data_IF_246111066687
#
_entry.id   IF_246111066687
#
_cell.length_a   1.000
_cell.length_b   1.000
_cell.length_c   1.000
_cell.angle_alpha   90.00
_cell.angle_beta   90.00
_cell.angle_gamma   90.00
#
_symmetry.space_group_name_H-M   'P 1'
#
loop_
_entity.id
_entity.type
_entity.pdbx_description
1 polymer ?
2 non-polymer ?
3 non-polymer ?
4 non-polymer ?
5 non-polymer ?
6 water ?
#
# COMPACT_ATOMS: atom_id res chain seq x y z
N UNK A 6 -7.64 23.92 -0.39
CA UNK A 6 -8.15 22.66 -1.04
C UNK A 6 -8.05 22.68 -2.58
N UNK A 7 -7.88 21.49 -3.14
CA UNK A 7 -8.08 21.19 -4.56
C UNK A 7 -9.44 21.68 -5.08
N UNK A 8 -9.47 22.13 -6.32
CA UNK A 8 -10.66 22.80 -6.87
C UNK A 8 -11.03 22.26 -8.25
N UNK A 9 -12.21 21.65 -8.37
CA UNK A 9 -12.63 21.09 -9.66
C UNK A 9 -13.30 22.15 -10.55
N UNK A 10 -12.89 22.24 -11.81
CA UNK A 10 -13.67 23.06 -12.73
C UNK A 10 -14.97 22.33 -13.12
N UNK A 11 -16.01 23.09 -13.44
CA UNK A 11 -17.33 22.54 -13.79
C UNK A 11 -17.37 22.02 -15.23
N UNK A 12 -17.81 20.79 -15.45
CA UNK A 12 -18.21 20.33 -16.79
C UNK A 12 -19.76 20.28 -16.76
N UNK A 13 -20.45 21.43 -17.08
CA UNK A 13 -21.89 21.65 -16.75
C UNK A 13 -22.83 20.57 -17.31
N UNK A 14 -22.47 20.07 -18.48
CA UNK A 14 -23.23 19.12 -19.26
C UNK A 14 -23.17 17.75 -18.59
N UNK A 15 -21.95 17.22 -18.47
CA UNK A 15 -21.66 15.99 -17.70
C UNK A 15 -22.19 16.04 -16.26
N UNK A 16 -22.05 17.21 -15.62
CA UNK A 16 -22.52 17.44 -14.27
C UNK A 16 -24.03 17.18 -14.18
N UNK A 17 -24.80 17.68 -15.15
CA UNK A 17 -26.26 17.49 -15.15
C UNK A 17 -26.63 16.04 -15.35
N UNK A 18 -25.91 15.36 -16.24
CA UNK A 18 -26.17 13.96 -16.44
C UNK A 18 -25.82 13.12 -15.23
N UNK A 20 -25.92 14.15 -12.12
CA UNK A 20 -26.93 14.52 -11.13
C UNK A 20 -28.23 13.72 -11.35
N UNK A 21 -28.71 13.72 -12.61
CA UNK A 21 -29.90 12.94 -13.01
C UNK A 21 -29.72 11.46 -12.71
N UNK A 22 -28.53 10.93 -13.00
CA UNK A 22 -28.18 9.56 -12.67
C UNK A 22 -28.32 9.29 -11.16
N UNK A 24 -30.33 10.69 -9.26
CA UNK A 24 -31.70 11.12 -8.97
C UNK A 24 -31.74 12.53 -8.41
N UNK A 25 -30.80 13.37 -8.88
CA UNK A 25 -30.64 14.76 -8.46
C UNK A 25 -30.39 14.93 -6.96
N UNK A 26 -29.87 13.92 -6.31
CA UNK A 26 -29.63 14.03 -4.87
C UNK A 26 -28.51 15.04 -4.58
N UNK A 27 -27.61 15.25 -5.56
CA UNK A 27 -26.40 16.10 -5.41
C UNK A 27 -26.13 16.80 -6.70
N UNK A 28 -25.49 17.96 -6.55
CA UNK A 28 -24.82 18.70 -7.62
C UNK A 28 -23.44 18.08 -7.85
N UNK A 29 -23.02 18.02 -9.09
CA UNK A 29 -21.72 17.48 -9.46
C UNK A 29 -20.86 18.56 -10.10
N UNK A 30 -19.52 18.42 -9.98
CA UNK A 30 -18.60 19.23 -10.78
C UNK A 30 -18.65 18.69 -12.23
N UNK A 31 -18.86 17.38 -12.37
CA UNK A 31 -18.97 16.70 -13.70
C UNK A 31 -17.70 15.95 -14.08
N UNK A 32 -17.12 15.25 -13.11
CA UNK A 32 -15.79 14.66 -13.27
C UNK A 32 -15.84 13.13 -13.06
N UNK A 33 -15.73 12.35 -14.15
CA UNK A 33 -15.73 10.87 -14.04
C UNK A 33 -14.65 10.38 -13.06
N UNK A 34 -14.88 9.21 -12.46
CA UNK A 34 -13.96 8.65 -11.45
C UNK A 34 -12.46 8.62 -11.82
N UNK A 35 -12.06 8.06 -13.02
CA UNK A 35 -10.63 8.06 -13.44
C UNK A 35 -10.03 9.47 -13.55
N UNK A 36 -10.83 10.41 -14.02
CA UNK A 36 -10.42 11.78 -14.13
C UNK A 36 -10.27 12.40 -12.75
N UNK A 37 -11.20 12.09 -11.82
CA UNK A 37 -11.09 12.58 -10.45
C UNK A 37 -9.83 12.07 -9.80
N UNK A 38 -9.51 10.78 -10.03
CA UNK A 38 -8.31 10.13 -9.52
C UNK A 38 -7.05 10.82 -10.03
N UNK A 39 -6.99 11.15 -11.32
CA UNK A 39 -5.86 11.91 -11.89
C UNK A 39 -5.70 13.30 -11.28
N UNK A 40 -6.81 14.02 -11.12
CA UNK A 40 -6.78 15.38 -10.56
C UNK A 40 -6.38 15.41 -9.07
N UNK A 41 -6.77 14.39 -8.34
CA UNK A 41 -6.53 14.28 -6.88
C UNK A 41 -5.32 13.38 -6.56
N UNK A 42 -4.59 12.94 -7.56
CA UNK A 42 -3.46 12.00 -7.32
C UNK A 42 -2.35 12.59 -6.40
N UNK A 43 -1.93 13.81 -6.69
CA UNK A 43 -0.90 14.45 -5.88
C UNK A 43 -1.38 14.64 -4.44
N UNK A 44 -2.63 15.08 -4.28
CA UNK A 44 -3.24 15.23 -2.96
C UNK A 44 -3.26 13.90 -2.18
N UNK A 45 -3.71 12.82 -2.79
CA UNK A 45 -3.76 11.49 -2.11
C UNK A 45 -2.37 10.96 -1.74
N UNK A 46 -1.41 11.19 -2.65
CA UNK A 46 -0.01 10.88 -2.39
C UNK A 46 0.53 11.64 -1.16
N UNK A 47 0.41 12.97 -1.16
CA UNK A 47 0.82 13.81 -0.04
C UNK A 47 0.12 13.41 1.28
N UNK A 48 -1.14 12.97 1.20
CA UNK A 48 -1.94 12.64 2.38
C UNK A 48 -1.32 11.58 3.30
N UNK A 49 -0.55 10.64 2.72
CA UNK A 49 0.10 9.59 3.53
C UNK A 49 1.13 10.16 4.52
N UNK A 50 1.68 11.33 4.19
CA UNK A 50 2.72 11.97 4.97
C UNK A 50 2.18 12.94 6.04
N UNK A 51 0.89 13.24 6.01
CA UNK A 51 0.27 14.21 6.94
C UNK A 51 0.10 13.65 8.33
N UNK A 52 0.35 14.48 9.36
CA UNK A 52 -0.05 14.07 10.70
C UNK A 52 -1.53 13.69 10.71
N UNK A 53 -1.89 12.75 11.58
CA UNK A 53 -3.24 12.28 11.70
C UNK A 53 -4.30 13.43 11.81
N UNK A 54 -4.04 14.42 12.67
CA UNK A 54 -4.95 15.56 12.87
C UNK A 54 -5.18 16.33 11.59
N UNK A 55 -4.09 16.62 10.86
CA UNK A 55 -4.21 17.23 9.53
C UNK A 55 -5.07 16.38 8.56
N UNK A 56 -4.86 15.06 8.59
CA UNK A 56 -5.60 14.16 7.73
C UNK A 56 -7.12 14.20 8.05
N UNK A 57 -7.47 14.05 9.33
CA UNK A 57 -8.85 14.17 9.74
C UNK A 57 -9.44 15.53 9.37
N UNK A 58 -8.70 16.62 9.61
CA UNK A 58 -9.21 17.93 9.21
C UNK A 58 -9.49 18.06 7.70
N UNK A 59 -8.62 17.47 6.87
CA UNK A 59 -8.77 17.58 5.43
C UNK A 59 -9.95 16.75 4.92
N UNK A 60 -10.17 15.61 5.55
CA UNK A 60 -11.28 14.75 5.18
C UNK A 60 -12.61 15.49 5.48
N UNK A 61 -12.68 16.13 6.64
CA UNK A 61 -13.83 16.93 7.02
C UNK A 61 -14.03 18.12 6.04
N UNK A 62 -12.94 18.83 5.74
CA UNK A 62 -12.97 19.98 4.83
C UNK A 62 -13.47 19.63 3.42
N UNK A 63 -12.96 18.56 2.83
CA UNK A 63 -13.47 18.08 1.52
C UNK A 63 -14.93 17.58 1.59
N UNK A 64 -15.27 16.83 2.66
CA UNK A 64 -16.62 16.26 2.75
C UNK A 64 -17.70 17.34 2.76
N UNK A 65 -17.43 18.44 3.45
CA UNK A 65 -18.34 19.57 3.58
C UNK A 65 -18.45 20.51 2.36
N UNK A 66 -17.61 20.32 1.32
CA UNK A 66 -17.77 21.08 0.08
C UNK A 66 -19.04 20.62 -0.64
N UNK A 67 -19.62 21.46 -1.49
CA UNK A 67 -20.95 21.15 -2.00
C UNK A 67 -20.94 20.12 -3.12
N UNK A 68 -20.04 20.21 -4.10
CA UNK A 68 -20.11 19.28 -5.22
C UNK A 68 -19.78 17.84 -4.83
N UNK A 69 -20.50 16.91 -5.44
CA UNK A 69 -20.41 15.52 -5.01
C UNK A 69 -19.00 14.93 -5.02
N UNK A 70 -18.21 15.23 -6.04
CA UNK A 70 -16.87 14.62 -6.13
C UNK A 70 -15.96 14.92 -4.93
N UNK A 71 -16.25 15.99 -4.20
CA UNK A 71 -15.49 16.36 -3.02
C UNK A 71 -15.76 15.36 -1.88
N UNK A 72 -16.97 14.78 -1.81
CA UNK A 72 -17.21 13.67 -0.85
C UNK A 72 -16.43 12.42 -1.29
N UNK A 73 -16.31 12.18 -2.60
CA UNK A 73 -15.50 11.04 -3.09
C UNK A 73 -14.02 11.25 -2.74
N UNK A 74 -13.51 12.47 -2.91
CA UNK A 74 -12.14 12.78 -2.53
C UNK A 74 -11.88 12.54 -1.04
N UNK A 75 -12.79 13.02 -0.17
CA UNK A 75 -12.70 12.83 1.29
C UNK A 75 -12.71 11.36 1.64
N UNK A 76 -13.61 10.58 1.03
CA UNK A 76 -13.58 9.15 1.28
C UNK A 76 -12.31 8.47 0.72
N UNK A 77 -11.77 8.95 -0.40
CA UNK A 77 -10.48 8.40 -0.90
C UNK A 77 -9.32 8.69 0.04
N UNK A 78 -9.34 9.87 0.67
CA UNK A 78 -8.37 10.24 1.66
C UNK A 78 -8.36 9.22 2.83
N UNK A 79 -9.54 8.85 3.30
CA UNK A 79 -9.66 7.79 4.31
C UNK A 79 -9.21 6.40 3.78
N UNK A 80 -9.69 6.01 2.61
CA UNK A 80 -9.35 4.70 2.01
C UNK A 80 -7.84 4.55 1.71
N UNK A 81 -7.24 5.59 1.13
CA UNK A 81 -5.83 5.52 0.81
C UNK A 81 -4.96 5.48 2.08
N UNK A 82 -5.54 5.86 3.22
CA UNK A 82 -4.85 5.86 4.51
C UNK A 82 -5.42 4.85 5.52
N UNK A 83 -6.10 3.82 5.02
CA UNK A 83 -6.86 2.91 5.86
C UNK A 83 -5.97 2.14 6.85
N UNK A 84 -4.74 1.84 6.44
CA UNK A 84 -3.78 1.17 7.32
C UNK A 84 -3.30 2.02 8.52
N UNK A 85 -3.47 3.34 8.44
CA UNK A 85 -2.97 4.30 9.44
C UNK A 85 -3.90 4.47 10.63
N UNK A 86 -5.16 4.02 10.48
CA UNK A 86 -6.19 4.25 11.52
C UNK A 86 -6.26 3.19 12.59
N UNK A 87 -6.32 3.65 13.83
CA UNK A 87 -6.67 2.80 14.97
C UNK A 87 -8.16 2.45 14.99
N UNK A 88 -8.52 1.51 15.83
CA UNK A 88 -9.90 1.17 16.08
C UNK A 88 -10.75 2.41 16.45
N UNK A 89 -10.24 3.24 17.36
CA UNK A 89 -10.99 4.39 17.81
C UNK A 89 -11.19 5.44 16.70
N UNK A 90 -10.20 5.64 15.83
CA UNK A 90 -10.37 6.55 14.70
C UNK A 90 -11.37 5.99 13.69
N UNK A 91 -11.34 4.69 13.46
CA UNK A 91 -12.30 4.07 12.53
C UNK A 91 -13.74 4.23 13.05
N UNK A 92 -13.95 4.01 14.34
CA UNK A 92 -15.27 4.20 14.96
C UNK A 92 -15.82 5.63 14.77
N UNK A 93 -14.95 6.62 14.85
CA UNK A 93 -15.34 8.02 14.66
C UNK A 93 -15.81 8.31 13.23
N UNK A 94 -15.37 7.54 12.24
CA UNK A 94 -15.81 7.75 10.87
C UNK A 94 -17.28 7.39 10.66
N UNK A 95 -17.84 6.57 11.57
CA UNK A 95 -19.23 6.16 11.45
C UNK A 95 -20.12 7.42 11.34
N UNK A 96 -19.73 8.47 12.03
CA UNK A 96 -20.46 9.74 11.97
C UNK A 96 -20.75 10.28 10.55
N UNK A 97 -19.96 9.90 9.54
CA UNK A 97 -20.11 10.40 8.18
C UNK A 97 -21.14 9.63 7.37
N UNK A 98 -21.34 8.37 7.71
CA UNK A 98 -22.20 7.51 6.90
C UNK A 98 -23.62 8.10 6.59
N UNK A 99 -24.29 8.61 7.61
CA UNK A 99 -25.57 9.27 7.40
C UNK A 99 -25.49 10.64 6.76
N UNK A 100 -24.29 11.22 6.66
CA UNK A 100 -24.12 12.58 6.13
C UNK A 100 -24.06 12.55 4.62
N UNK A 101 -24.88 13.37 3.97
CA UNK A 101 -24.87 13.45 2.49
C UNK A 101 -25.02 12.07 1.85
N UNK A 102 -25.94 11.29 2.41
CA UNK A 102 -26.04 9.86 2.21
C UNK A 102 -26.81 9.51 0.94
N UNK A 103 -26.22 8.65 0.13
CA UNK A 103 -26.92 7.99 -0.97
C UNK A 103 -26.08 6.74 -1.23
N UNK A 104 -26.51 5.85 -2.14
CA UNK A 104 -25.78 4.59 -2.29
C UNK A 104 -24.33 4.82 -2.65
N UNK A 105 -24.07 5.93 -3.35
CA UNK A 105 -22.70 6.21 -3.84
C UNK A 105 -21.73 6.54 -2.70
N UNK A 106 -22.08 7.46 -1.80
CA UNK A 106 -21.18 7.69 -0.64
C UNK A 106 -21.16 6.52 0.37
N UNK A 107 -22.32 5.91 0.60
CA UNK A 107 -22.45 4.88 1.62
C UNK A 107 -21.67 3.63 1.22
N UNK A 108 -21.68 3.31 -0.07
CA UNK A 108 -20.98 2.14 -0.52
C UNK A 108 -19.48 2.45 -0.50
N UNK A 109 -19.11 3.72 -0.73
CA UNK A 109 -17.69 4.09 -0.61
C UNK A 109 -17.25 3.99 0.88
N UNK A 110 -18.08 4.47 1.80
CA UNK A 110 -17.78 4.29 3.25
C UNK A 110 -17.69 2.80 3.60
N UNK A 111 -18.64 2.02 3.13
CA UNK A 111 -18.61 0.59 3.36
C UNK A 111 -17.30 -0.06 2.86
N UNK A 112 -16.83 0.32 1.67
CA UNK A 112 -15.54 -0.21 1.18
C UNK A 112 -14.38 0.18 2.14
N UNK A 113 -14.47 1.38 2.72
CA UNK A 113 -13.51 1.82 3.73
C UNK A 113 -13.55 0.92 4.97
N UNK A 114 -14.74 0.76 5.56
CA UNK A 114 -14.91 -0.07 6.76
C UNK A 114 -14.57 -1.53 6.49
N UNK A 115 -14.99 -2.02 5.33
CA UNK A 115 -14.66 -3.36 4.84
C UNK A 115 -13.16 -3.57 4.66
N UNK A 116 -12.45 -2.56 4.12
CA UNK A 116 -11.01 -2.74 3.92
C UNK A 116 -10.25 -2.78 5.25
N UNK A 117 -10.70 -1.98 6.21
CA UNK A 117 -10.03 -1.85 7.49
C UNK A 117 -10.24 -3.15 8.24
N UNK A 118 -11.45 -3.72 8.15
CA UNK A 118 -11.78 -5.00 8.77
C UNK A 118 -10.95 -6.13 8.17
N UNK A 119 -10.76 -6.13 6.86
CA UNK A 119 -9.96 -7.15 6.19
C UNK A 119 -8.49 -7.04 6.63
N UNK A 120 -8.08 -5.84 7.03
CA UNK A 120 -6.77 -5.64 7.65
C UNK A 120 -6.75 -6.06 9.12
N UNK A 121 -7.89 -5.95 9.80
CA UNK A 121 -7.94 -6.20 11.24
C UNK A 121 -9.07 -7.14 11.57
N UNK A 122 -8.95 -8.39 11.11
CA UNK A 122 -10.08 -9.32 11.07
C UNK A 122 -10.70 -9.63 12.43
N UNK A 123 -9.89 -9.50 13.47
CA UNK A 123 -10.32 -9.71 14.86
C UNK A 123 -11.33 -8.68 15.32
N UNK A 124 -11.34 -7.50 14.67
CA UNK A 124 -12.31 -6.46 14.98
C UNK A 124 -13.56 -6.52 14.08
N UNK A 125 -13.65 -7.52 13.20
CA UNK A 125 -14.85 -7.70 12.37
C UNK A 125 -16.11 -7.51 13.21
N UNK A 126 -16.28 -8.31 14.31
CA UNK A 126 -17.51 -8.20 15.11
C UNK A 126 -17.68 -6.82 15.77
N UNK A 127 -16.56 -6.11 15.99
CA UNK A 127 -16.63 -4.80 16.64
C UNK A 127 -17.22 -3.79 15.67
N UNK A 128 -16.75 -3.86 14.44
CA UNK A 128 -17.17 -2.89 13.41
C UNK A 128 -18.59 -3.24 12.99
N UNK A 129 -18.87 -4.54 12.82
CA UNK A 129 -20.22 -5.00 12.54
C UNK A 129 -21.22 -4.44 13.57
N UNK A 130 -20.88 -4.63 14.85
CA UNK A 130 -21.67 -4.15 15.99
C UNK A 130 -21.91 -2.66 15.98
N UNK A 131 -20.95 -1.88 15.47
CA UNK A 131 -21.13 -0.44 15.36
C UNK A 131 -22.37 -0.04 14.53
N UNK A 132 -22.59 -0.82 13.46
CA UNK A 132 -23.62 -0.53 12.43
C UNK A 132 -24.89 -1.37 12.59
N UNK A 133 -24.76 -2.54 13.20
CA UNK A 133 -25.89 -3.46 13.36
C UNK A 133 -27.04 -2.84 14.18
N UNK A 134 -28.28 -2.91 13.68
CA UNK A 134 -29.43 -2.38 14.42
C UNK A 134 -29.48 -0.85 14.53
N UNK A 135 -28.67 -0.15 13.74
CA UNK A 135 -28.63 1.32 13.78
C UNK A 135 -30.01 1.84 13.36
N UNK A 136 -30.37 3.01 13.88
CA UNK A 136 -31.61 3.70 13.52
C UNK A 136 -31.64 4.02 12.03
N UNK A 137 -30.51 4.50 11.52
CA UNK A 137 -30.43 5.00 10.16
C UNK A 137 -30.11 3.83 9.24
N UNK A 138 -30.99 3.61 8.25
CA UNK A 138 -30.87 2.51 7.29
C UNK A 138 -29.58 2.51 6.49
N UNK A 139 -29.01 3.68 6.25
CA UNK A 139 -27.71 3.74 5.55
C UNK A 139 -26.63 3.09 6.41
N UNK A 140 -26.74 3.27 7.73
CA UNK A 140 -25.83 2.62 8.66
C UNK A 140 -25.97 1.10 8.60
N UNK A 141 -27.21 0.61 8.55
CA UNK A 141 -27.49 -0.82 8.42
C UNK A 141 -27.11 -1.43 7.07
N UNK A 142 -27.22 -0.65 6.00
CA UNK A 142 -26.64 -1.05 4.71
C UNK A 142 -25.11 -1.34 4.85
N UNK A 143 -24.39 -0.53 5.61
CA UNK A 143 -22.99 -0.87 5.91
C UNK A 143 -22.85 -2.22 6.64
N UNK A 144 -23.65 -2.46 7.68
CA UNK A 144 -23.56 -3.71 8.40
C UNK A 144 -23.86 -4.90 7.46
N UNK A 145 -24.87 -4.76 6.60
CA UNK A 145 -25.27 -5.80 5.63
C UNK A 145 -24.18 -6.11 4.60
N UNK A 146 -23.47 -5.08 4.17
CA UNK A 146 -22.50 -5.20 3.09
C UNK A 146 -21.05 -5.13 3.57
N UNK A 147 -20.83 -5.08 4.88
CA UNK A 147 -19.47 -4.98 5.46
C UNK A 147 -18.53 -6.11 4.97
N UNK A 148 -19.11 -7.29 4.76
CA UNK A 148 -18.33 -8.50 4.43
C UNK A 148 -18.28 -8.87 2.96
N UNK A 149 -18.66 -7.93 2.06
CA UNK A 149 -18.78 -8.28 0.60
C UNK A 149 -17.52 -8.89 0.01
N UNK A 151 -15.00 -10.24 1.92
CA UNK A 151 -14.34 -11.17 2.88
C UNK A 151 -14.22 -12.65 2.47
N UNK A 152 -14.96 -13.06 1.44
CA UNK A 152 -14.95 -14.45 0.94
C UNK A 152 -15.00 -15.49 2.05
N UNK A 153 -14.01 -16.38 2.14
CA UNK A 153 -14.02 -17.46 3.13
C UNK A 153 -13.89 -16.94 4.58
N UNK A 154 -13.63 -15.63 4.72
CA UNK A 154 -13.49 -15.04 6.05
C UNK A 154 -14.78 -14.37 6.51
N UNK A 155 -15.83 -14.45 5.68
CA UNK A 155 -17.15 -14.00 6.08
C UNK A 155 -17.61 -14.67 7.36
N UNK A 156 -18.08 -13.87 8.30
CA UNK A 156 -18.73 -14.35 9.51
C UNK A 156 -20.23 -14.55 9.20
N UNK A 157 -20.61 -15.80 8.96
CA UNK A 157 -21.95 -16.19 8.54
C UNK A 157 -23.05 -15.82 9.50
N UNK A 158 -22.80 -16.01 10.79
CA UNK A 158 -23.76 -15.67 11.84
C UNK A 158 -24.15 -14.19 11.82
N UNK A 159 -23.14 -13.33 11.69
CA UNK A 159 -23.34 -11.88 11.59
C UNK A 159 -24.08 -11.48 10.30
N UNK A 160 -23.64 -12.01 9.17
CA UNK A 160 -24.34 -11.82 7.89
C UNK A 160 -25.83 -12.21 8.06
N UNK A 161 -26.08 -13.44 8.46
CA UNK A 161 -27.45 -13.92 8.64
C UNK A 161 -28.25 -13.04 9.60
N UNK A 162 -27.62 -12.66 10.71
CA UNK A 162 -28.29 -11.83 11.73
C UNK A 162 -28.71 -10.48 11.13
N UNK A 163 -27.83 -9.81 10.38
CA UNK A 163 -28.22 -8.56 9.70
C UNK A 163 -29.42 -8.68 8.70
N UNK A 164 -29.43 -9.77 7.93
CA UNK A 164 -30.47 -10.05 6.94
C UNK A 164 -31.80 -10.27 7.66
N UNK A 165 -31.75 -11.09 8.71
CA UNK A 165 -32.93 -11.38 9.50
C UNK A 165 -33.46 -10.09 10.13
N UNK A 166 -32.59 -9.24 10.67
CA UNK A 166 -33.03 -8.01 11.27
C UNK A 166 -33.84 -7.15 10.26
N UNK A 167 -33.33 -7.10 9.03
CA UNK A 167 -33.94 -6.29 7.97
C UNK A 167 -34.83 -7.06 7.00
N UNK A 168 -35.27 -8.27 7.38
CA UNK A 168 -35.93 -9.18 6.44
C UNK A 168 -37.10 -8.57 5.66
N UNK A 169 -37.97 -7.84 6.36
CA UNK A 169 -39.18 -7.28 5.78
C UNK A 169 -39.13 -5.77 5.66
N UNK A 170 -37.96 -5.19 5.85
CA UNK A 170 -37.79 -3.76 5.74
C UNK A 170 -38.11 -3.37 4.29
N UNK A 171 -39.02 -2.41 4.13
CA UNK A 171 -39.48 -1.93 2.85
C UNK A 171 -38.46 -1.13 2.04
N UNK A 172 -37.62 -0.33 2.70
CA UNK A 172 -36.53 0.43 2.03
C UNK A 172 -35.83 -0.33 0.88
N UNK A 173 -36.02 0.17 -0.34
CA UNK A 173 -35.30 -0.29 -1.54
C UNK A 173 -33.80 -0.58 -1.29
N UNK A 174 -33.09 0.38 -0.68
CA UNK A 174 -31.62 0.25 -0.53
C UNK A 174 -31.21 -0.81 0.49
N UNK A 175 -32.16 -1.21 1.34
CA UNK A 175 -31.92 -2.26 2.30
C UNK A 175 -32.12 -3.63 1.63
N UNK A 176 -33.18 -3.76 0.85
CA UNK A 176 -33.50 -5.04 0.19
C UNK A 176 -32.43 -5.31 -0.84
N UNK A 177 -31.94 -4.25 -1.48
CA UNK A 177 -30.82 -4.38 -2.44
C UNK A 177 -29.54 -4.86 -1.76
N UNK A 178 -29.29 -4.37 -0.55
CA UNK A 178 -28.13 -4.70 0.20
C UNK A 178 -28.13 -6.17 0.64
N UNK A 179 -29.30 -6.66 1.07
CA UNK A 179 -29.46 -8.08 1.40
C UNK A 179 -29.13 -8.90 0.17
N UNK A 180 -29.74 -8.54 -0.96
CA UNK A 180 -29.49 -9.24 -2.21
C UNK A 180 -28.02 -9.26 -2.59
N UNK A 181 -27.35 -8.13 -2.42
CA UNK A 181 -25.97 -8.01 -2.86
C UNK A 181 -25.12 -8.92 -2.00
N UNK A 182 -25.36 -8.87 -0.69
CA UNK A 182 -24.57 -9.64 0.26
C UNK A 182 -24.68 -11.13 0.00
N UNK A 183 -25.88 -11.58 -0.32
CA UNK A 183 -26.08 -13.00 -0.66
C UNK A 183 -25.42 -13.39 -1.98
N UNK A 184 -25.58 -12.58 -3.04
CA UNK A 184 -24.96 -12.99 -4.28
C UNK A 184 -23.43 -13.01 -4.21
N UNK A 185 -22.85 -12.03 -3.53
CA UNK A 185 -21.43 -12.01 -3.28
C UNK A 185 -20.96 -13.23 -2.48
N UNK A 186 -21.58 -13.47 -1.33
CA UNK A 186 -21.21 -14.61 -0.54
C UNK A 186 -21.41 -15.93 -1.27
N UNK A 187 -22.33 -15.99 -2.22
CA UNK A 187 -22.59 -17.22 -2.97
C UNK A 187 -21.46 -17.61 -3.94
N UNK A 188 -20.53 -16.70 -4.22
CA UNK A 188 -19.38 -17.02 -5.02
C UNK A 188 -18.46 -17.92 -4.18
N UNK A 189 -18.58 -17.78 -2.85
CA UNK A 189 -17.75 -18.57 -1.90
C UNK A 189 -18.51 -19.78 -1.39
N UNK A 190 -19.75 -19.57 -0.93
CA UNK A 190 -20.53 -20.62 -0.28
C UNK A 190 -21.97 -20.61 -0.82
N UNK A 191 -22.16 -21.12 -2.06
CA UNK A 191 -23.46 -21.18 -2.73
C UNK A 191 -24.51 -21.98 -1.95
N UNK A 192 -24.10 -23.05 -1.28
CA UNK A 192 -25.06 -23.84 -0.50
C UNK A 192 -25.69 -23.11 0.69
N UNK A 193 -24.86 -22.38 1.44
CA UNK A 193 -25.31 -21.66 2.63
C UNK A 193 -26.24 -20.56 2.15
N UNK A 194 -25.89 -19.90 1.06
CA UNK A 194 -26.76 -18.86 0.52
C UNK A 194 -28.09 -19.43 0.01
N UNK A 195 -28.02 -20.49 -0.79
CA UNK A 195 -29.22 -21.07 -1.35
C UNK A 195 -30.13 -21.56 -0.20
N UNK A 196 -29.55 -22.18 0.82
CA UNK A 196 -30.35 -22.68 1.91
C UNK A 196 -30.97 -21.57 2.73
N UNK A 197 -30.24 -20.52 2.99
CA UNK A 197 -30.79 -19.40 3.73
C UNK A 197 -32.03 -18.84 3.02
N UNK A 199 -34.08 -20.34 1.13
CA UNK A 199 -35.20 -21.28 1.29
C UNK A 199 -35.83 -21.26 2.69
N UNK A 200 -35.01 -20.99 3.70
CA UNK A 200 -35.42 -21.06 5.10
C UNK A 200 -36.00 -19.73 5.63
N UNK A 201 -35.69 -18.63 4.94
CA UNK A 201 -36.22 -17.29 5.31
C UNK A 201 -37.18 -16.79 4.25
N UNK A 202 -38.22 -16.06 4.65
CA UNK A 202 -39.08 -15.40 3.68
C UNK A 202 -38.55 -14.00 3.35
N UNK A 203 -37.74 -13.96 2.30
CA UNK A 203 -37.13 -12.74 1.79
C UNK A 203 -38.06 -12.03 0.83
N UNK A 204 -37.86 -10.73 0.67
CA UNK A 204 -38.56 -9.98 -0.39
C UNK A 204 -38.19 -10.58 -1.75
N UNK A 205 -39.14 -10.49 -2.75
CA UNK A 205 -38.84 -10.87 -4.13
C UNK A 205 -37.60 -10.18 -4.69
N UNK A 206 -37.42 -8.90 -4.36
CA UNK A 206 -36.24 -8.18 -4.76
C UNK A 206 -34.94 -8.80 -4.20
N UNK A 207 -34.88 -9.07 -2.90
CA UNK A 207 -33.69 -9.70 -2.29
C UNK A 207 -33.41 -11.09 -2.88
N UNK A 208 -34.47 -11.82 -3.12
CA UNK A 208 -34.35 -13.17 -3.61
C UNK A 208 -33.77 -13.22 -5.02
N UNK A 209 -34.34 -12.42 -5.91
CA UNK A 209 -33.88 -12.23 -7.27
C UNK A 209 -32.42 -11.77 -7.28
N UNK A 210 -32.13 -10.71 -6.55
CA UNK A 210 -30.78 -10.15 -6.45
C UNK A 210 -29.79 -11.15 -5.82
N UNK A 211 -30.30 -11.98 -4.90
CA UNK A 211 -29.44 -12.85 -4.09
C UNK A 211 -29.00 -14.09 -4.90
N UNK A 212 -29.75 -14.42 -5.95
CA UNK A 212 -29.58 -15.69 -6.68
C UNK A 212 -28.91 -15.56 -8.04
N UNK A 213 -28.34 -14.39 -8.33
CA UNK A 213 -27.74 -14.10 -9.64
C UNK A 213 -26.66 -15.05 -10.12
N UNK A 214 -25.88 -15.65 -9.19
CA UNK A 214 -24.72 -16.48 -9.57
C UNK A 214 -24.97 -17.96 -9.37
N UNK A 215 -26.18 -18.29 -8.91
CA UNK A 215 -26.58 -19.69 -8.74
C UNK A 215 -26.97 -20.32 -10.08
N UNK A 216 -26.81 -21.64 -10.18
CA UNK A 216 -27.14 -22.42 -11.38
C UNK A 216 -28.66 -22.45 -11.59
N UNK A 217 -29.41 -22.37 -10.51
CA UNK A 217 -30.88 -22.38 -10.61
C UNK A 217 -31.38 -21.29 -9.65
N UNK A 218 -32.23 -20.38 -10.13
CA UNK A 218 -32.60 -19.22 -9.28
C UNK A 218 -33.84 -19.50 -8.39
N UNK B 6 7.83 -4.40 22.28
CA UNK B 6 9.13 -4.56 21.56
C UNK B 6 9.42 -6.02 21.22
N UNK B 7 9.36 -6.30 19.92
CA UNK B 7 9.66 -7.61 19.38
C UNK B 7 10.97 -8.13 19.95
N UNK B 8 10.94 -9.37 20.43
CA UNK B 8 12.12 -10.05 20.96
C UNK B 8 12.28 -11.40 20.31
N UNK B 9 13.40 -11.61 19.64
CA UNK B 9 13.64 -12.89 19.05
C UNK B 9 14.26 -13.85 20.06
N UNK B 10 13.89 -15.12 19.93
CA UNK B 10 14.48 -16.19 20.70
C UNK B 10 15.78 -16.63 20.03
N UNK B 11 16.84 -16.75 20.82
CA UNK B 11 18.15 -17.10 20.31
C UNK B 11 18.23 -18.57 19.85
N UNK B 12 18.59 -18.74 18.59
CA UNK B 12 18.82 -20.08 18.03
C UNK B 12 20.30 -20.19 17.66
N UNK B 13 21.11 -20.72 18.60
CA UNK B 13 22.58 -20.68 18.54
C UNK B 13 23.18 -21.35 17.32
N UNK B 14 22.58 -22.45 16.87
CA UNK B 14 23.13 -23.18 15.72
C UNK B 14 22.87 -22.45 14.41
N UNK B 15 21.65 -21.94 14.25
CA UNK B 15 21.29 -21.18 13.05
C UNK B 15 22.02 -19.84 13.06
N UNK B 16 22.19 -19.24 14.23
CA UNK B 16 22.89 -17.96 14.37
C UNK B 16 24.35 -18.09 13.91
N UNK B 17 25.02 -19.16 14.32
CA UNK B 17 26.39 -19.43 13.90
C UNK B 17 26.53 -19.46 12.39
N UNK B 18 25.58 -20.11 11.72
CA UNK B 18 25.57 -20.21 10.25
C UNK B 18 25.32 -18.89 9.57
N UNK B 20 25.79 -15.91 10.92
CA UNK B 20 26.93 -15.09 11.24
C UNK B 20 28.11 -15.37 10.31
N UNK B 21 28.39 -16.65 10.08
CA UNK B 21 29.52 -17.08 9.25
C UNK B 21 29.38 -16.57 7.81
N UNK B 22 28.15 -16.59 7.32
CA UNK B 22 27.82 -16.17 5.99
C UNK B 22 28.09 -14.67 5.75
N UNK B 24 30.52 -13.26 7.28
CA UNK B 24 31.94 -13.17 7.68
C UNK B 24 32.16 -12.75 9.14
N UNK B 25 31.31 -13.22 10.04
CA UNK B 25 31.51 -13.10 11.50
C UNK B 25 31.67 -11.68 12.00
N UNK B 26 30.99 -10.73 11.40
CA UNK B 26 31.14 -9.37 11.86
C UNK B 26 29.87 -8.80 12.49
N UNK B 27 28.80 -9.60 12.52
CA UNK B 27 27.56 -9.24 13.18
C UNK B 27 27.23 -10.31 14.16
N UNK B 28 26.51 -9.94 15.21
CA UNK B 28 25.88 -10.91 16.11
C UNK B 28 24.47 -11.23 15.51
N UNK B 29 24.13 -12.52 15.42
CA UNK B 29 22.80 -12.94 14.98
C UNK B 29 22.00 -13.57 16.10
N UNK B 30 20.68 -13.46 16.01
CA UNK B 30 19.82 -14.17 16.94
C UNK B 30 19.63 -15.60 16.38
N UNK B 31 19.69 -15.75 15.07
CA UNK B 31 19.45 -17.03 14.43
C UNK B 31 18.03 -17.20 13.93
N UNK B 32 17.50 -16.13 13.32
CA UNK B 32 16.13 -16.11 12.78
C UNK B 32 16.16 -15.87 11.27
N UNK B 33 16.01 -16.95 10.48
CA UNK B 33 16.00 -16.74 9.03
C UNK B 33 14.84 -15.83 8.58
N UNK B 34 15.00 -15.22 7.41
CA UNK B 34 14.07 -14.21 6.87
C UNK B 34 12.60 -14.65 6.88
N UNK B 35 12.26 -15.84 6.30
CA UNK B 35 10.83 -16.19 6.31
C UNK B 35 10.27 -16.27 7.71
N UNK B 36 11.02 -16.81 8.65
CA UNK B 36 10.58 -16.85 10.04
C UNK B 36 10.49 -15.45 10.64
N UNK B 37 11.48 -14.60 10.33
CA UNK B 37 11.52 -13.22 10.86
C UNK B 37 10.31 -12.43 10.39
N UNK B 38 9.94 -12.62 9.13
CA UNK B 38 8.83 -11.94 8.50
C UNK B 38 7.51 -12.37 9.12
N UNK B 39 7.34 -13.67 9.40
CA UNK B 39 6.16 -14.15 10.08
C UNK B 39 6.09 -13.65 11.52
N UNK B 40 7.25 -13.53 12.18
CA UNK B 40 7.29 -13.14 13.60
C UNK B 40 7.10 -11.63 13.79
N UNK B 41 7.43 -10.85 12.78
CA UNK B 41 7.25 -9.40 12.83
C UNK B 41 6.00 -8.84 12.11
N UNK B 42 5.22 -9.69 11.48
CA UNK B 42 4.03 -9.27 10.76
C UNK B 42 3.13 -8.32 11.57
N UNK B 43 2.81 -8.67 12.82
CA UNK B 43 1.91 -7.83 13.58
C UNK B 43 2.55 -6.51 13.99
N UNK B 44 3.85 -6.49 14.30
CA UNK B 44 4.50 -5.23 14.58
C UNK B 44 4.49 -4.33 13.34
N UNK B 45 4.72 -4.92 12.16
CA UNK B 45 4.72 -4.13 10.93
C UNK B 45 3.33 -3.56 10.68
N UNK B 46 2.30 -4.36 10.94
CA UNK B 46 0.92 -3.91 10.78
C UNK B 46 0.59 -2.71 11.67
N UNK B 47 0.95 -2.78 12.95
CA UNK B 47 0.58 -1.68 13.85
C UNK B 47 1.43 -0.42 13.63
N UNK B 48 2.61 -0.60 13.01
CA UNK B 48 3.52 0.51 12.78
C UNK B 48 2.89 1.61 11.89
N UNK B 49 2.02 1.23 10.96
CA UNK B 49 1.25 2.21 10.13
C UNK B 49 0.41 3.17 10.94
N UNK B 50 0.06 2.76 12.16
CA UNK B 50 -0.83 3.55 13.01
C UNK B 50 -0.05 4.52 13.95
N UNK B 51 1.25 4.32 14.06
CA UNK B 51 2.07 5.12 14.97
C UNK B 51 2.21 6.55 14.47
N UNK B 52 2.21 7.52 15.41
CA UNK B 52 2.59 8.88 15.05
C UNK B 52 3.96 8.84 14.41
N UNK B 53 4.21 9.76 13.49
CA UNK B 53 5.48 9.82 12.79
C UNK B 53 6.69 9.77 13.74
N UNK B 54 6.61 10.54 14.82
CA UNK B 54 7.74 10.59 15.76
C UNK B 54 8.02 9.23 16.38
N UNK B 55 6.96 8.53 16.78
CA UNK B 55 7.09 7.18 17.32
C UNK B 55 7.73 6.25 16.28
N UNK B 56 7.28 6.34 15.01
CA UNK B 56 7.80 5.49 13.93
C UNK B 56 9.32 5.68 13.75
N UNK B 57 9.78 6.93 13.69
CA UNK B 57 11.22 7.22 13.59
C UNK B 57 12.01 6.71 14.81
N UNK B 58 11.43 6.87 15.99
CA UNK B 58 12.06 6.41 17.21
C UNK B 58 12.17 4.90 17.28
N UNK B 59 11.16 4.21 16.79
CA UNK B 59 11.14 2.75 16.79
C UNK B 59 12.13 2.23 15.76
N UNK B 60 12.19 2.86 14.59
CA UNK B 60 13.15 2.45 13.59
C UNK B 60 14.56 2.58 14.18
N UNK B 61 14.82 3.73 14.80
CA UNK B 61 16.09 3.96 15.43
C UNK B 61 16.40 2.94 16.55
N UNK B 62 15.46 2.73 17.47
CA UNK B 62 15.67 1.71 18.52
C UNK B 62 15.95 0.28 18.01
N UNK B 63 15.21 -0.21 17.01
CA UNK B 63 15.51 -1.52 16.42
C UNK B 63 16.88 -1.55 15.72
N UNK B 64 17.26 -0.46 15.07
CA UNK B 64 18.53 -0.42 14.33
C UNK B 64 19.69 -0.51 15.31
N UNK B 65 19.51 0.05 16.50
CA UNK B 65 20.60 0.07 17.46
C UNK B 65 20.66 -1.19 18.37
N UNK B 66 19.68 -2.10 18.25
CA UNK B 66 19.75 -3.37 18.97
C UNK B 66 20.92 -4.21 18.41
N UNK B 67 21.40 -5.17 19.21
CA UNK B 67 22.61 -5.89 18.93
C UNK B 67 22.54 -6.82 17.75
N UNK B 68 21.52 -7.68 17.75
CA UNK B 68 21.42 -8.72 16.76
C UNK B 68 21.02 -8.14 15.41
N UNK B 69 21.62 -8.71 14.38
CA UNK B 69 21.47 -8.26 13.00
C UNK B 69 20.00 -8.26 12.53
N UNK B 70 19.22 -9.24 12.94
CA UNK B 70 17.80 -9.33 12.50
C UNK B 70 16.96 -8.09 12.91
N UNK B 71 17.38 -7.40 13.98
CA UNK B 71 16.74 -6.15 14.38
C UNK B 71 17.00 -5.00 13.41
N UNK B 72 18.14 -5.01 12.72
CA UNK B 72 18.36 -4.01 11.63
C UNK B 72 17.43 -4.32 10.49
N UNK B 73 17.19 -5.62 10.25
CA UNK B 73 16.28 -6.04 9.17
C UNK B 73 14.86 -5.64 9.51
N UNK B 74 14.49 -5.78 10.80
CA UNK B 74 13.24 -5.27 11.32
C UNK B 74 13.11 -3.77 11.14
N UNK B 75 14.13 -3.00 11.54
CA UNK B 75 14.14 -1.56 11.30
C UNK B 75 13.88 -1.16 9.83
N UNK B 76 14.55 -1.80 8.90
CA UNK B 76 14.42 -1.45 7.47
C UNK B 76 13.03 -1.86 6.95
N UNK B 77 12.49 -2.98 7.46
CA UNK B 77 11.12 -3.38 7.14
C UNK B 77 10.11 -2.35 7.64
N UNK B 78 10.35 -1.77 8.80
CA UNK B 78 9.48 -0.70 9.29
C UNK B 78 9.43 0.50 8.35
N UNK B 79 10.59 0.86 7.84
CA UNK B 79 10.73 1.93 6.89
C UNK B 79 10.09 1.54 5.56
N UNK B 80 10.43 0.35 5.07
CA UNK B 80 9.85 -0.14 3.82
C UNK B 80 8.31 -0.20 3.83
N UNK B 81 7.75 -0.72 4.91
CA UNK B 81 6.28 -0.83 5.06
C UNK B 81 5.57 0.52 5.13
N UNK B 82 6.26 1.55 5.61
CA UNK B 82 5.68 2.87 5.78
C UNK B 82 6.22 3.86 4.76
N UNK B 83 6.74 3.35 3.64
CA UNK B 83 7.43 4.15 2.64
C UNK B 83 6.61 5.38 2.17
N UNK B 84 5.31 5.20 1.96
CA UNK B 84 4.37 6.25 1.57
C UNK B 84 4.22 7.40 2.57
N UNK B 85 4.50 7.13 3.84
CA UNK B 85 4.38 8.10 4.93
C UNK B 85 5.51 9.13 5.00
N UNK B 86 6.63 8.88 4.31
CA UNK B 86 7.77 9.80 4.41
C UNK B 86 7.77 10.90 3.36
N UNK B 87 7.99 12.13 3.82
CA UNK B 87 8.27 13.26 2.94
C UNK B 87 9.69 13.17 2.41
N UNK B 88 10.02 14.02 1.43
CA UNK B 88 11.38 14.11 0.93
C UNK B 88 12.38 14.31 2.04
N UNK B 89 12.09 15.23 2.95
CA UNK B 89 13.03 15.58 4.03
C UNK B 89 13.31 14.40 4.97
N UNK B 90 12.28 13.59 5.24
CA UNK B 90 12.42 12.39 6.05
C UNK B 90 13.22 11.33 5.33
N UNK B 91 13.02 11.21 4.00
CA UNK B 91 13.78 10.22 3.24
C UNK B 91 15.26 10.60 3.21
N UNK B 92 15.54 11.89 3.05
CA UNK B 92 16.93 12.38 3.06
C UNK B 92 17.60 12.02 4.40
N UNK B 93 16.85 12.05 5.51
CA UNK B 93 17.43 11.78 6.84
C UNK B 93 17.75 10.29 7.01
N UNK B 94 17.00 9.43 6.31
CA UNK B 94 17.34 8.00 6.34
C UNK B 94 18.72 7.64 5.73
N UNK B 95 19.27 8.52 4.90
CA UNK B 95 20.59 8.27 4.31
C UNK B 95 21.66 8.08 5.39
N UNK B 96 21.48 8.72 6.55
CA UNK B 96 22.38 8.55 7.68
C UNK B 96 22.56 7.07 8.10
N UNK B 97 21.58 6.23 7.83
CA UNK B 97 21.65 4.81 8.21
C UNK B 97 22.47 3.94 7.25
N UNK B 98 22.61 4.35 6.01
CA UNK B 98 23.22 3.48 4.99
C UNK B 98 24.67 3.01 5.36
N UNK B 99 25.56 3.95 5.77
CA UNK B 99 26.88 3.57 6.26
C UNK B 99 26.92 2.93 7.68
N UNK B 100 25.84 3.05 8.47
CA UNK B 100 25.81 2.42 9.80
C UNK B 100 25.53 0.91 9.77
N UNK B 101 26.37 0.15 10.47
CA UNK B 101 26.30 -1.31 10.53
C UNK B 101 26.19 -1.88 9.08
N UNK B 102 27.03 -1.37 8.20
CA UNK B 102 26.90 -1.58 6.78
C UNK B 102 27.58 -2.85 6.29
N UNK B 103 26.82 -3.60 5.50
CA UNK B 103 27.36 -4.73 4.74
C UNK B 103 26.35 -4.91 3.62
N UNK B 104 26.56 -5.85 2.68
CA UNK B 104 25.66 -5.84 1.50
C UNK B 104 24.20 -6.15 1.89
N UNK B 105 24.01 -6.87 3.00
CA UNK B 105 22.67 -7.27 3.41
C UNK B 105 21.81 -6.06 3.85
N UNK B 106 22.34 -5.20 4.70
CA UNK B 106 21.61 -3.98 5.10
C UNK B 106 21.56 -2.90 4.02
N UNK B 107 22.67 -2.68 3.31
CA UNK B 107 22.75 -1.65 2.28
C UNK B 107 21.79 -1.94 1.11
N UNK B 108 21.71 -3.20 0.69
CA UNK B 108 20.79 -3.61 -0.37
C UNK B 108 19.36 -3.51 0.13
N UNK B 109 19.10 -3.85 1.39
CA UNK B 109 17.76 -3.57 1.99
C UNK B 109 17.45 -2.06 2.01
N UNK B 110 18.40 -1.22 2.44
CA UNK B 110 18.20 0.25 2.33
C UNK B 110 17.98 0.72 0.89
N UNK B 111 18.72 0.14 -0.05
CA UNK B 111 18.61 0.51 -1.45
C UNK B 111 17.18 0.27 -1.95
N UNK B 112 16.62 -0.88 -1.57
CA UNK B 112 15.22 -1.21 -1.82
C UNK B 112 14.26 -0.19 -1.26
N UNK B 113 14.50 0.28 -0.03
CA UNK B 113 13.72 1.39 0.52
C UNK B 113 13.79 2.67 -0.35
N UNK B 114 15.00 3.11 -0.70
CA UNK B 114 15.16 4.32 -1.54
C UNK B 114 14.57 4.13 -2.95
N UNK B 115 14.69 2.92 -3.48
CA UNK B 115 14.16 2.63 -4.82
C UNK B 115 12.65 2.63 -4.80
N UNK B 116 12.06 2.08 -3.73
CA UNK B 116 10.59 2.09 -3.61
C UNK B 116 10.03 3.49 -3.48
N UNK B 117 10.71 4.34 -2.69
CA UNK B 117 10.29 5.70 -2.46
C UNK B 117 10.34 6.51 -3.74
N UNK B 118 11.45 6.35 -4.46
CA UNK B 118 11.62 6.96 -5.78
C UNK B 118 10.57 6.40 -6.79
N UNK B 119 10.34 5.08 -6.81
CA UNK B 119 9.23 4.55 -7.66
C UNK B 119 7.90 5.27 -7.35
N UNK B 120 7.67 5.58 -6.08
CA UNK B 120 6.47 6.34 -5.69
C UNK B 120 6.53 7.85 -5.99
N UNK B 121 7.73 8.41 -6.19
CA UNK B 121 7.93 9.86 -6.31
C UNK B 121 9.03 10.12 -7.37
N UNK B 122 8.71 9.78 -8.60
CA UNK B 122 9.65 9.66 -9.71
C UNK B 122 10.30 10.98 -10.09
N UNK B 123 9.60 12.08 -9.88
CA UNK B 123 10.17 13.40 -10.07
C UNK B 123 11.33 13.70 -9.08
N UNK B 124 11.37 12.99 -7.95
CA UNK B 124 12.49 13.13 -6.99
C UNK B 124 13.66 12.18 -7.22
N UNK B 125 13.62 11.40 -8.28
CA UNK B 125 14.70 10.46 -8.61
C UNK B 125 16.06 11.17 -8.68
N UNK B 126 16.15 12.28 -9.46
CA UNK B 126 17.44 13.00 -9.47
C UNK B 126 17.92 13.49 -8.10
N UNK B 127 16.99 13.92 -7.25
CA UNK B 127 17.29 14.40 -5.91
C UNK B 127 17.84 13.28 -5.01
N UNK B 128 17.18 12.13 -5.01
CA UNK B 128 17.64 10.99 -4.23
C UNK B 128 18.95 10.42 -4.79
N UNK B 129 19.02 10.23 -6.09
CA UNK B 129 20.28 9.88 -6.72
C UNK B 129 21.45 10.79 -6.28
N UNK B 130 21.28 12.11 -6.27
CA UNK B 130 22.36 13.04 -5.92
C UNK B 130 22.82 12.93 -4.45
N UNK B 131 21.94 12.44 -3.57
CA UNK B 131 22.30 12.17 -2.17
C UNK B 131 23.47 11.19 -2.10
N UNK B 132 23.42 10.19 -2.95
CA UNK B 132 24.35 9.06 -2.89
C UNK B 132 25.48 9.17 -3.93
N UNK B 133 25.22 9.86 -5.04
CA UNK B 133 26.22 9.97 -6.11
C UNK B 133 27.54 10.61 -5.61
N UNK B 134 28.69 9.99 -5.90
CA UNK B 134 30.00 10.50 -5.47
C UNK B 134 30.26 10.57 -3.96
N UNK B 135 29.45 9.88 -3.16
CA UNK B 135 29.69 9.80 -1.71
C UNK B 135 31.10 9.24 -1.43
N UNK B 136 31.72 9.65 -0.33
CA UNK B 136 32.98 9.04 0.11
C UNK B 136 32.83 7.55 0.48
N UNK B 137 31.73 7.17 1.11
CA UNK B 137 31.55 5.79 1.56
C UNK B 137 31.03 4.95 0.40
N UNK B 138 31.74 3.89 0.02
CA UNK B 138 31.37 3.12 -1.18
C UNK B 138 30.01 2.47 -1.03
N UNK B 139 29.59 2.18 0.21
CA UNK B 139 28.25 1.64 0.44
C UNK B 139 27.16 2.62 -0.04
N UNK B 140 27.35 3.93 0.23
CA UNK B 140 26.43 4.92 -0.33
C UNK B 140 26.41 4.92 -1.88
N UNK B 141 27.58 4.79 -2.51
CA UNK B 141 27.67 4.75 -3.98
C UNK B 141 27.09 3.47 -4.57
N UNK B 142 27.16 2.37 -3.81
CA UNK B 142 26.39 1.19 -4.14
C UNK B 142 24.86 1.48 -4.29
N UNK B 143 24.30 2.28 -3.38
CA UNK B 143 22.92 2.71 -3.47
C UNK B 143 22.68 3.55 -4.75
N UNK B 144 23.59 4.49 -5.07
CA UNK B 144 23.49 5.29 -6.31
C UNK B 144 23.47 4.39 -7.55
N UNK B 145 24.32 3.38 -7.54
CA UNK B 145 24.46 2.46 -8.66
C UNK B 145 23.25 1.54 -8.83
N UNK B 146 22.62 1.19 -7.72
CA UNK B 146 21.52 0.24 -7.73
C UNK B 146 20.18 0.87 -7.41
N UNK B 147 20.12 2.21 -7.33
CA UNK B 147 18.85 2.89 -7.02
C UNK B 147 17.74 2.50 -7.99
N UNK B 148 18.12 2.25 -9.25
CA UNK B 148 17.15 2.11 -10.33
C UNK B 148 16.89 0.67 -10.79
N UNK B 149 17.37 -0.32 -10.04
CA UNK B 149 17.31 -1.76 -10.44
C UNK B 149 15.91 -2.21 -10.78
N UNK B 151 13.44 0.00 -11.70
CA UNK B 151 12.71 1.08 -12.40
C UNK B 151 12.34 0.81 -13.86
N UNK B 152 13.01 -0.18 -14.47
CA UNK B 152 12.72 -0.58 -15.85
C UNK B 152 12.74 0.58 -16.83
N UNK B 153 11.61 0.87 -17.46
CA UNK B 153 11.54 1.91 -18.49
C UNK B 153 11.58 3.32 -17.86
N UNK B 154 11.36 3.40 -16.55
CA UNK B 154 11.43 4.67 -15.79
C UNK B 154 12.87 5.04 -15.39
N UNK B 155 13.82 4.15 -15.69
CA UNK B 155 15.24 4.39 -15.42
C UNK B 155 15.74 5.66 -16.11
N UNK B 156 16.54 6.45 -15.37
CA UNK B 156 17.19 7.62 -15.90
C UNK B 156 18.58 7.19 -16.34
N UNK B 157 18.79 7.20 -17.67
CA UNK B 157 19.97 6.65 -18.32
C UNK B 157 21.21 7.41 -17.99
N UNK B 158 21.07 8.74 -18.02
CA UNK B 158 22.19 9.64 -17.79
C UNK B 158 22.77 9.50 -16.40
N UNK B 159 21.89 9.33 -15.42
CA UNK B 159 22.33 9.18 -14.04
C UNK B 159 23.00 7.83 -13.84
N UNK B 160 22.41 6.79 -14.42
CA UNK B 160 22.99 5.46 -14.38
C UNK B 160 24.39 5.49 -14.97
N UNK B 161 24.48 6.03 -16.19
CA UNK B 161 25.73 6.13 -16.91
C UNK B 161 26.75 6.92 -16.09
N UNK B 162 26.34 8.07 -15.53
CA UNK B 162 27.23 8.90 -14.70
C UNK B 162 27.81 8.16 -13.52
N UNK B 163 26.96 7.41 -12.80
CA UNK B 163 27.42 6.61 -11.66
C UNK B 163 28.40 5.53 -12.06
N UNK B 164 28.18 4.89 -13.21
CA UNK B 164 29.07 3.83 -13.64
C UNK B 164 30.43 4.42 -14.03
N UNK B 165 30.38 5.55 -14.74
CA UNK B 165 31.59 6.28 -15.13
C UNK B 165 32.45 6.60 -13.89
N UNK B 166 31.79 7.07 -12.83
CA UNK B 166 32.46 7.46 -11.60
C UNK B 166 33.24 6.33 -10.96
N UNK B 167 32.66 5.14 -10.91
CA UNK B 167 33.27 4.01 -10.22
C UNK B 167 33.83 3.01 -11.19
N UNK B 168 33.94 3.36 -12.46
CA UNK B 168 34.41 2.42 -13.49
C UNK B 168 35.67 1.59 -13.08
N UNK B 169 36.67 2.27 -12.51
CA UNK B 169 37.97 1.69 -12.18
C UNK B 169 38.14 1.40 -10.68
N UNK B 170 37.07 1.60 -9.91
CA UNK B 170 37.09 1.28 -8.48
C UNK B 170 37.32 -0.22 -8.27
N UNK B 171 38.31 -0.55 -7.46
CA UNK B 171 38.77 -1.91 -7.19
C UNK B 171 37.74 -2.73 -6.41
N UNK B 172 37.01 -2.04 -5.53
CA UNK B 172 36.07 -2.67 -4.60
C UNK B 172 35.06 -3.64 -5.25
N UNK B 173 35.13 -4.92 -4.84
CA UNK B 173 34.17 -5.95 -5.24
C UNK B 173 32.72 -5.50 -5.14
N UNK B 174 32.31 -4.89 -4.04
CA UNK B 174 30.90 -4.53 -3.86
C UNK B 174 30.49 -3.38 -4.78
N UNK B 175 31.48 -2.67 -5.32
CA UNK B 175 31.18 -1.63 -6.29
C UNK B 175 31.11 -2.23 -7.69
N UNK B 176 32.06 -3.09 -8.06
CA UNK B 176 32.05 -3.64 -9.41
C UNK B 176 30.82 -4.55 -9.61
N UNK B 177 30.47 -5.30 -8.57
CA UNK B 177 29.27 -6.10 -8.52
C UNK B 177 28.03 -5.25 -8.73
N UNK B 178 27.99 -4.08 -8.10
CA UNK B 178 26.88 -3.14 -8.23
C UNK B 178 26.77 -2.57 -9.65
N UNK B 179 27.92 -2.33 -10.28
CA UNK B 179 27.93 -1.90 -11.69
C UNK B 179 27.35 -3.00 -12.59
N UNK B 180 27.79 -4.24 -12.40
CA UNK B 180 27.31 -5.35 -13.21
C UNK B 180 25.81 -5.62 -13.06
N UNK B 181 25.32 -5.64 -11.82
CA UNK B 181 23.89 -5.73 -11.54
C UNK B 181 23.07 -4.61 -12.18
N UNK B 182 23.58 -3.38 -12.17
CA UNK B 182 22.82 -2.25 -12.70
C UNK B 182 22.66 -2.43 -14.22
N UNK B 183 23.68 -3.01 -14.85
CA UNK B 183 23.66 -3.26 -16.29
C UNK B 183 22.82 -4.47 -16.66
N UNK B 184 22.99 -5.55 -15.90
CA UNK B 184 22.17 -6.74 -16.00
C UNK B 184 20.66 -6.43 -15.94
N UNK B 185 20.24 -5.72 -14.91
CA UNK B 185 18.82 -5.37 -14.73
C UNK B 185 18.30 -4.47 -15.84
N UNK B 186 19.06 -3.41 -16.13
CA UNK B 186 18.62 -2.48 -17.17
C UNK B 186 18.58 -3.12 -18.57
N UNK B 187 19.46 -4.09 -18.84
CA UNK B 187 19.40 -4.81 -20.14
C UNK B 187 18.10 -5.54 -20.41
N UNK B 188 17.33 -5.81 -19.36
CA UNK B 188 16.03 -6.49 -19.54
C UNK B 188 15.00 -5.55 -20.18
N UNK B 189 15.32 -4.26 -20.14
CA UNK B 189 14.48 -3.17 -20.60
C UNK B 189 15.08 -2.59 -21.88
N UNK B 190 16.38 -2.31 -21.84
CA UNK B 190 17.05 -1.64 -22.96
C UNK B 190 18.37 -2.30 -23.31
N UNK B 191 18.33 -3.49 -23.96
CA UNK B 191 19.60 -4.15 -24.23
C UNK B 191 20.50 -3.36 -25.17
N UNK B 192 19.93 -2.61 -26.13
CA UNK B 192 20.76 -1.75 -27.03
C UNK B 192 21.59 -0.72 -26.22
N UNK B 193 20.92 0.08 -25.39
CA UNK B 193 21.61 1.04 -24.54
C UNK B 193 22.70 0.35 -23.68
N UNK B 194 22.38 -0.79 -23.06
CA UNK B 194 23.40 -1.50 -22.29
C UNK B 194 24.59 -1.94 -23.16
N UNK B 195 24.31 -2.50 -24.35
CA UNK B 195 25.32 -2.89 -25.36
C UNK B 195 26.26 -1.72 -25.69
N UNK B 196 25.65 -0.58 -26.05
CA UNK B 196 26.41 0.63 -26.41
C UNK B 196 27.33 1.10 -25.29
N UNK B 197 26.78 1.25 -24.07
CA UNK B 197 27.57 1.64 -22.93
C UNK B 197 28.77 0.71 -22.71
N UNK B 199 30.37 -1.12 -24.69
CA UNK B 199 31.35 -1.05 -25.76
C UNK B 199 32.06 0.31 -25.72
N UNK B 200 31.41 1.32 -25.14
CA UNK B 200 31.96 2.65 -24.95
C UNK B 200 32.98 2.67 -23.81
N UNK B 201 32.62 2.03 -22.70
CA UNK B 201 33.44 2.03 -21.51
C UNK B 201 34.23 0.73 -21.41
N UNK B 202 35.43 0.81 -20.85
CA UNK B 202 36.16 -0.41 -20.50
C UNK B 202 35.87 -0.78 -19.03
N UNK B 203 34.95 -1.73 -18.88
CA UNK B 203 34.47 -2.16 -17.58
C UNK B 203 35.32 -3.29 -17.03
N UNK B 204 35.30 -3.49 -15.71
CA UNK B 204 36.05 -4.57 -15.09
C UNK B 204 35.56 -5.92 -15.64
N UNK B 205 36.43 -6.96 -15.69
CA UNK B 205 35.95 -8.30 -16.09
C UNK B 205 34.67 -8.73 -15.31
N UNK B 206 34.62 -8.48 -14.00
CA UNK B 206 33.44 -8.89 -13.23
C UNK B 206 32.18 -8.13 -13.67
N UNK B 207 32.29 -6.80 -13.82
CA UNK B 207 31.14 -5.98 -14.23
C UNK B 207 30.67 -6.35 -15.65
N UNK B 208 31.62 -6.65 -16.52
CA UNK B 208 31.36 -7.03 -17.91
C UNK B 208 30.67 -8.40 -17.96
N UNK B 209 31.16 -9.38 -17.20
CA UNK B 209 30.50 -10.68 -17.12
C UNK B 209 29.06 -10.54 -16.60
N UNK B 210 28.90 -9.86 -15.47
CA UNK B 210 27.59 -9.66 -14.85
C UNK B 210 26.60 -8.90 -15.75
N UNK B 211 27.01 -7.76 -16.30
CA UNK B 211 26.10 -6.94 -17.10
C UNK B 211 25.75 -7.46 -18.48
N UNK B 212 26.50 -8.42 -19.00
CA UNK B 212 26.24 -8.88 -20.35
C UNK B 212 25.47 -10.22 -20.41
N UNK B 213 25.01 -10.70 -19.25
CA UNK B 213 24.27 -11.97 -19.20
C UNK B 213 23.16 -12.09 -20.26
N UNK B 214 22.35 -11.03 -20.41
CA UNK B 214 21.22 -11.06 -21.35
C UNK B 214 21.46 -10.45 -22.69
N UNK B 215 22.71 -10.28 -23.07
CA UNK B 215 22.99 -9.79 -24.41
C UNK B 215 23.31 -10.97 -25.31
N UNK B 216 22.73 -11.00 -26.51
CA UNK B 216 23.02 -12.05 -27.51
C UNK B 216 24.52 -12.10 -27.91
N UNK B 217 25.04 -13.32 -28.18
CA UNK B 217 26.43 -13.51 -28.65
C UNK B 217 26.52 -13.80 -30.17
N UNK B 218 27.63 -13.37 -30.81
CA UNK B 218 27.85 -13.59 -32.26
C UNK B 218 28.06 -15.07 -32.61
N UNK B 219 28.79 -15.79 -31.75
CA UNK B 219 29.04 -17.23 -31.94
C UNK B 219 27.76 -18.05 -31.70
N UNK B 220 26.72 -17.36 -31.22
CA UNK B 220 25.30 -17.81 -31.21
C UNK B 220 24.73 -18.13 -29.84
#
# INVERSE_FOLDING_TARGET
>A
SNAXDTLQFQKNPETAAKXSAYXKHQFVFAGIPAPERQALSKQLLKESHTWPKEKLCQEIEAYYQKTEREYQYVAIDLALQNVQRFSLEEVVAFKAYVPQKAWWDSVDAWRKFFGSWVALHLTELPTIFALFYGAENFWNRRVALNLQLXLKEKTNQDLLKKAIIYDRTTEEFFIQKAIGWSLRQYSKTNPQWVEELXKELVLSPLAQREGSKYLAKASE
>B
SNAXDTLQFQKNPETAAKXSAYXKHQFVFAGIPAPERQALSKQLLKESHTWPKEKLCQEIEAYYQKTEREYQYVAIDLALQNVQRFSLEEVVAFKAYVPQKAWWDSVDAWRKFFGSWVALHLTELPTIFALFYGAENFWNRRVALNLQLXLKEKTNQDLLKKAIIYDRTTEEFFIQKAIGWSLRQYSKTNPQWVEELXKELVLSPLAQREGSKYLAKASE
#
